data_IF_359328655107
#
_entry.id   IF_359328655107
#
_cell.length_a   1.000
_cell.length_b   1.000
_cell.length_c   1.000
_cell.angle_alpha   90.00
_cell.angle_beta   90.00
_cell.angle_gamma   90.00
#
_symmetry.space_group_name_H-M   'P 1'
#
loop_
_entity.id
_entity.type
_entity.pdbx_description
1 polymer ?
#
# COMPACT_ATOMS: atom_id res chain seq x y z
N UNK A 1 -20.49 -21.79 -0.75
CA UNK A 1 -18.84 -22.10 -0.79
C UNK A 1 -18.23 -21.79 0.02
N UNK A 2 -16.88 -22.29 0.20
CA UNK A 2 -15.93 -21.89 0.65
C UNK A 2 -15.24 -20.46 0.75
N UNK A 3 -14.95 -20.22 1.70
CA UNK A 3 -14.59 -18.67 1.59
C UNK A 3 -12.77 -18.49 1.19
N UNK A 4 -12.19 -19.81 1.10
CA UNK A 4 -10.87 -19.52 0.70
C UNK A 4 -10.76 -19.80 -0.88
N UNK A 5 -12.21 -20.92 -1.39
CA UNK A 5 -12.19 -20.61 -2.72
C UNK A 5 -12.73 -19.14 -3.65
N UNK A 6 -13.77 -18.77 -2.22
CA UNK A 6 -14.09 -17.33 -2.89
C UNK A 6 -13.45 -16.33 -3.01
N UNK A 7 -12.21 -16.38 -2.02
CA UNK A 7 -10.74 -15.56 -1.94
C UNK A 7 -10.69 -15.81 -3.69
N UNK A 8 -9.89 -16.85 -3.60
CA UNK A 8 -9.01 -17.53 -5.02
C UNK A 8 -9.60 -17.06 -6.25
N UNK A 9 -10.96 -17.61 -6.53
CA UNK A 9 -11.73 -16.68 -7.90
C UNK A 9 -11.67 -15.27 -7.90
N UNK A 10 -11.74 -14.43 -6.57
CA UNK A 10 -11.84 -13.20 -7.00
C UNK A 10 -10.45 -12.81 -7.28
N UNK A 11 -9.29 -13.04 -6.77
CA UNK A 11 -8.29 -12.46 -6.96
C UNK A 11 -7.54 -12.90 -8.42
N UNK A 12 -7.87 -14.11 -8.73
CA UNK A 12 -7.95 -14.79 -10.02
C UNK A 12 -8.65 -13.58 -11.16
N UNK A 13 -9.76 -13.44 -10.94
CA UNK A 13 -10.65 -12.85 -11.86
C UNK A 13 -10.21 -11.34 -11.85
N UNK A 14 -9.41 -10.62 -10.92
CA UNK A 14 -8.86 -9.17 -10.82
C UNK A 14 -7.55 -9.62 -11.72
N UNK A 15 -6.84 -10.34 -11.96
CA UNK A 15 -5.71 -10.51 -12.56
C UNK A 15 -6.21 -10.89 -13.68
N UNK A 16 -7.11 -11.97 -14.01
CA UNK A 16 -7.16 -12.14 -15.57
C UNK A 16 -7.64 -10.51 -16.34
N UNK A 17 -8.40 -9.64 -15.32
CA UNK A 17 -8.53 -8.36 -16.07
C UNK A 17 -7.54 -7.27 -15.94
N UNK A 18 -7.08 -7.59 -15.47
CA UNK A 18 -5.69 -6.60 -15.23
C UNK A 18 -5.21 -5.85 -16.56
N UNK A 19 -5.17 -5.89 -17.54
CA UNK A 19 -5.26 -5.46 -18.67
C UNK A 19 -6.35 -4.07 -18.93
N UNK A 20 -7.47 -3.91 -18.45
CA UNK A 20 -8.33 -3.04 -18.62
C UNK A 20 -8.44 -2.43 -16.94
N UNK A 21 -7.44 -2.68 -15.70
CA UNK A 21 -7.46 -2.24 -15.01
C UNK A 21 -6.01 -1.41 -14.58
N UNK A 22 -4.86 -0.80 -15.90
CA UNK A 22 -4.26 -0.44 -15.41
C UNK A 22 -4.25 1.14 -14.81
N UNK A 23 -3.05 1.63 -14.53
CA UNK A 23 -2.85 2.47 -14.00
C UNK A 23 -3.07 3.96 -14.93
N UNK A 24 -3.68 4.80 -14.91
CA UNK A 24 -3.80 6.11 -15.59
C UNK A 24 -2.80 7.14 -14.96
N UNK A 25 -2.86 8.21 -15.96
CA UNK A 25 -2.50 9.12 -16.15
C UNK A 25 -2.53 9.96 -14.82
N UNK A 26 -1.40 10.83 -13.76
CA UNK A 26 -0.57 11.14 -14.00
C UNK A 26 0.36 9.34 -12.54
N UNK A 27 -0.24 8.75 -12.27
CA UNK A 27 -0.50 7.61 -11.59
C UNK A 27 1.52 6.74 -12.30
N UNK A 28 1.08 6.92 -13.24
CA UNK A 28 2.53 6.26 -13.61
C UNK A 28 3.25 7.14 -13.57
N UNK A 29 3.89 8.01 -13.36
CA UNK A 29 5.41 8.99 -13.39
C UNK A 29 5.93 8.55 -12.12
N UNK A 30 7.47 8.58 -12.30
CA UNK A 30 8.80 8.29 -11.56
C UNK A 30 8.79 8.72 -10.49
N UNK A 31 8.73 10.35 -10.74
CA UNK A 31 9.02 11.08 -9.55
C UNK A 31 7.80 11.23 -8.57
N UNK A 32 6.39 10.69 -8.84
CA UNK A 32 5.71 10.71 -7.96
C UNK A 32 5.64 9.72 -6.52
N UNK A 33 4.72 9.52 -5.73
CA UNK A 33 4.41 8.71 -4.89
C UNK A 33 2.88 7.81 -5.68
N UNK A 34 3.05 6.68 -5.83
CA UNK A 34 1.47 5.95 -6.34
C UNK A 34 1.16 5.14 -5.35
N UNK A 35 0.14 5.39 -4.92
CA UNK A 35 -0.26 4.69 -3.71
C UNK A 35 -1.82 3.70 -4.16
N UNK A 36 -1.57 2.53 -3.92
CA UNK A 36 -2.51 1.33 -4.13
C UNK A 36 -3.47 1.58 -2.94
N UNK A 37 -3.91 0.15 -2.34
CA UNK A 37 -4.64 0.31 -1.62
C UNK A 37 -4.91 -1.09 -1.21
N UNK A 38 -5.11 -1.78 0.59
CA UNK A 38 -5.27 -2.59 0.75
C UNK A 38 -6.90 -3.07 1.52
N UNK A 39 -7.04 -3.97 1.28
CA UNK A 39 -8.58 -4.52 1.86
C UNK A 39 -8.59 -4.07 3.04
N UNK A 40 -8.10 -3.38 4.31
CA UNK A 40 -8.28 -2.82 5.44
C UNK A 40 -8.82 -1.66 5.47
N UNK A 41 -9.45 -1.69 6.92
CA UNK A 41 -9.72 -0.79 7.83
C UNK A 41 -10.20 -0.98 9.25
N UNK A 42 -10.18 0.24 10.31
CA UNK A 42 -10.14 -0.16 11.59
C UNK A 42 -11.61 -0.47 12.21
N UNK A 43 -12.69 -0.25 11.36
CA UNK A 43 -13.96 -0.32 11.14
C UNK A 43 -14.28 -1.55 11.78
N UNK A 44 -14.99 -1.93 12.66
CA UNK A 44 -16.08 -3.43 13.03
C UNK A 44 -17.33 -3.59 11.52
N UNK A 45 -17.07 -4.66 11.41
CA UNK A 45 -18.09 -5.17 10.35
C UNK A 45 -18.87 -6.81 10.99
N UNK A 46 -20.45 -5.56 11.34
CA UNK A 46 -20.70 -7.07 11.54
C UNK A 46 -21.60 -7.40 9.58
N UNK A 47 -22.27 -9.19 9.78
CA UNK A 47 -22.98 -9.22 8.90
C UNK A 47 -23.97 -8.22 8.28
N UNK A 48 -23.96 -7.81 6.87
CA UNK A 48 -24.94 -6.74 6.42
C UNK A 48 -25.41 -7.90 5.61
N UNK A 49 -27.22 -7.47 5.50
CA UNK A 49 -28.19 -8.57 4.20
C UNK A 49 -27.36 -8.54 3.19
N UNK A 50 -26.78 -9.90 2.56
CA UNK A 50 -26.46 -10.18 1.32
C UNK A 50 -24.80 -9.37 0.56
N UNK A 51 -24.81 -8.73 1.39
CA UNK A 51 -23.24 -8.34 1.30
C UNK A 51 -21.72 -8.91 2.34
N UNK A 52 -20.95 -9.51 2.07
CA UNK A 52 -19.88 -9.84 2.85
C UNK A 52 -18.28 -9.74 2.73
N UNK A 53 -17.62 -9.71 2.53
CA UNK A 53 -16.05 -9.35 2.38
C UNK A 53 -15.22 -10.82 1.88
N UNK A 54 -14.86 -11.39 0.63
CA UNK A 54 -14.58 -12.42 0.10
C UNK A 54 -12.79 -12.42 0.97
N UNK A 55 -12.46 -11.70 1.05
CA UNK A 55 -10.79 -11.42 1.84
C UNK A 55 -10.97 -12.14 2.81
N UNK A 56 -9.78 -12.84 3.30
CA UNK A 56 -9.76 -13.55 4.64
C UNK A 56 -8.58 -12.53 5.39
N UNK A 57 -7.57 -11.85 4.58
CA UNK A 57 -6.89 -11.55 4.83
C UNK A 57 -6.34 -9.96 4.16
N UNK A 58 -5.68 -8.91 4.32
CA UNK A 58 -5.47 -7.99 3.91
C UNK A 58 -5.03 -7.38 2.67
N UNK A 59 -5.35 -8.27 2.04
CA UNK A 59 -5.18 -8.49 0.31
C UNK A 59 -5.01 -6.81 -0.49
N UNK A 60 -4.48 -6.94 -1.68
CA UNK A 60 -4.58 -5.35 -2.25
C UNK A 60 -6.26 -5.33 -2.77
N UNK A 61 -6.63 -4.49 -2.70
CA UNK A 61 -8.21 -3.84 -2.89
C UNK A 61 -8.51 -4.13 -4.31
N UNK A 62 -9.76 -4.74 -4.53
CA UNK A 62 -10.14 -4.51 -5.66
C UNK A 62 -10.33 -2.97 -6.90
N UNK A 63 -10.02 -2.42 -6.02
CA UNK A 63 -10.19 -1.07 -6.23
C UNK A 63 -8.84 -0.63 -6.90
N UNK A 64 -7.59 -0.87 -6.29
CA UNK A 64 -6.40 -0.91 -6.84
C UNK A 64 -6.45 -0.72 -8.70
N UNK A 65 -5.55 -0.20 -8.85
CA UNK A 65 -5.12 -0.55 -10.46
C UNK A 65 -3.33 -1.19 -10.34
N UNK A 66 -3.76 -1.76 -11.43
CA UNK A 66 -2.35 -2.73 -11.78
C UNK A 66 -1.58 -2.13 -12.40
N UNK A 67 0.06 -1.67 -12.16
CA UNK A 67 1.39 -1.21 -12.79
C UNK A 67 1.69 -2.48 -13.88
N UNK A 68 2.74 -2.25 -14.50
CA UNK A 68 3.51 -1.37 -14.52
C UNK A 68 3.75 0.21 -14.80
N UNK A 69 4.53 1.26 -14.26
CA UNK A 69 4.37 2.39 -14.65
C UNK A 69 5.42 2.87 -16.04
N UNK A 70 5.94 3.90 -16.26
CA UNK A 70 6.59 4.39 -17.29
C UNK A 70 7.80 3.69 -17.14
N UNK A 71 8.27 2.84 -18.40
CA UNK A 71 9.79 1.98 -18.64
C UNK A 71 9.90 0.74 -18.00
N UNK A 72 8.33 0.60 -17.07
CA UNK A 72 8.04 -0.65 -16.21
C UNK A 72 8.64 -0.17 -14.93
N UNK A 73 8.97 0.83 -14.56
CA UNK A 73 9.11 1.03 -13.15
C UNK A 73 7.99 0.64 -12.38
N UNK A 74 8.22 0.40 -11.11
CA UNK A 74 7.48 -0.58 -10.35
C UNK A 74 6.39 0.46 -9.72
N UNK A 75 5.29 0.16 -10.07
CA UNK A 75 3.96 1.05 -9.90
C UNK A 75 2.39 -0.03 -9.24
N UNK A 76 1.85 0.09 -8.62
CA UNK A 76 2.07 1.60 -7.49
C UNK A 76 3.21 1.32 -7.23
N UNK A 77 4.11 2.65 -6.48
CA UNK A 77 5.51 2.79 -5.43
C UNK A 77 4.78 1.63 -4.30
N UNK A 78 3.42 1.93 -3.51
CA UNK A 78 3.37 1.23 -2.19
C UNK A 78 1.69 1.00 -2.25
N UNK A 79 1.22 0.12 -0.97
CA UNK A 79 0.28 0.06 -0.99
C UNK A 79 -0.03 0.62 0.49
N UNK A 80 -1.24 1.14 1.00
CA UNK A 80 -1.47 1.78 2.01
C UNK A 80 -3.40 0.71 2.52
N UNK A 81 -3.80 0.84 3.78
CA UNK A 81 -5.39 1.05 4.31
C UNK A 81 -6.41 2.14 3.25
N UNK A 82 -6.85 1.55 2.61
CA UNK A 82 -7.83 1.47 1.83
C UNK A 82 -9.66 1.95 2.37
N UNK A 83 -9.37 1.10 3.15
CA UNK A 83 -11.12 0.43 3.42
C UNK A 83 -11.66 -0.91 2.88
N UNK A 84 -12.28 -1.47 3.29
CA UNK A 84 -13.17 -2.76 2.59
C UNK A 84 -14.04 -2.78 1.69
N UNK A 85 -13.81 -3.30 0.32
CA UNK A 85 -14.56 -3.00 -0.81
C UNK A 85 -15.43 -4.42 -0.24
N UNK A 86 -16.90 -4.42 0.00
CA UNK A 86 -17.81 -5.52 -0.47
C UNK A 86 -18.32 -6.30 -1.29
N UNK A 87 -18.67 -7.61 -1.01
CA UNK A 87 -19.44 -8.14 -2.41
C UNK A 87 -20.37 -8.61 -2.23
N UNK A 88 -21.56 -8.70 -3.29
CA UNK A 88 -22.81 -8.95 -3.56
C UNK A 88 -22.84 -9.90 -4.27
N UNK A 89 -23.84 -11.19 -4.00
CA UNK A 89 -23.98 -12.08 -5.09
C UNK A 89 -25.03 -11.79 -6.28
N UNK A 90 -24.38 -11.76 -7.59
CA UNK A 90 -25.26 -11.41 -8.25
C UNK A 90 -26.52 -12.36 -8.80
N UNK A 91 -27.66 -12.12 -8.34
CA UNK A 91 -28.98 -13.17 -8.44
C UNK A 91 -29.17 -13.05 -9.91
N UNK A 92 -29.12 -12.42 -11.01
CA UNK A 92 -29.62 -12.03 -12.39
C UNK A 92 -28.19 -13.15 -12.99
N UNK A 93 -27.00 -13.14 -13.00
CA UNK A 93 -26.37 -14.05 -12.94
C UNK A 93 -26.11 -15.53 -12.32
N UNK A 94 -26.53 -15.69 -11.35
CA UNK A 94 -26.28 -16.86 -10.37
C UNK A 94 -27.44 -17.91 -10.99
N UNK A 95 -27.02 -19.06 -10.84
CA UNK A 95 -27.57 -20.13 -10.98
C UNK A 95 -27.39 -21.47 -10.36
N UNK A 96 -28.18 -22.54 -9.86
CA UNK A 96 -28.06 -23.69 -8.79
C UNK A 96 -26.64 -24.13 -9.06
N UNK A 97 -25.66 -24.24 -9.87
CA UNK A 97 -24.37 -24.72 -9.82
C UNK A 97 -23.37 -23.44 -10.22
N UNK A 98 -23.73 -22.25 -10.47
CA UNK A 98 -22.92 -21.29 -10.73
C UNK A 98 -23.14 -20.03 -9.92
N UNK A 99 -22.25 -20.04 -8.59
CA UNK A 99 -22.49 -18.33 -7.90
C UNK A 99 -21.79 -17.62 -8.29
N UNK A 100 -22.45 -16.61 -8.80
CA UNK A 100 -21.68 -14.74 -9.24
C UNK A 100 -21.80 -14.16 -8.32
N UNK A 101 -20.51 -13.68 -7.91
CA UNK A 101 -20.47 -12.90 -7.32
C UNK A 101 -19.81 -11.28 -7.31
N UNK A 102 -20.44 -9.99 -7.31
CA UNK A 102 -19.82 -8.91 -7.68
C UNK A 102 -19.34 -7.24 -7.08
N UNK A 103 -18.25 -6.88 -7.18
CA UNK A 103 -17.69 -5.81 -6.05
C UNK A 103 -19.27 -5.11 -5.73
N UNK A 104 -19.78 -4.72 -4.57
CA UNK A 104 -20.76 -3.78 -4.66
C UNK A 104 -19.94 -2.44 -4.81
N UNK A 105 -20.02 -1.33 -5.60
CA UNK A 105 -19.70 -0.21 -6.03
C UNK A 105 -19.73 0.68 -4.43
N UNK A 106 -17.87 1.43 -4.89
CA UNK A 106 -17.27 1.90 -3.54
C UNK A 106 -18.59 3.52 -3.30
N UNK A 107 -19.00 3.50 -2.45
CA UNK A 107 -19.75 4.13 -1.78
C UNK A 107 -19.73 5.44 -0.70
N UNK A 108 -19.98 6.45 -0.52
CA UNK A 108 -19.76 7.11 0.97
C UNK A 108 -21.25 6.22 1.47
N UNK A 109 -20.87 5.32 2.74
CA UNK A 109 -21.99 5.38 3.58
C UNK A 109 -22.35 5.60 5.25
N UNK A 110 -23.28 5.89 5.37
CA UNK A 110 -23.30 5.73 7.27
C UNK A 110 -23.35 4.81 7.87
N UNK A 111 -22.54 3.25 7.75
CA UNK A 111 -22.18 2.66 8.04
C UNK A 111 -21.10 1.53 7.72
N UNK A 112 -20.26 0.86 8.67
CA UNK A 112 -19.35 0.48 8.03
C UNK A 112 -19.31 -1.16 7.45
N UNK A 113 -17.97 -1.49 6.27
CA UNK A 113 -16.67 -1.11 6.74
C UNK A 113 -16.48 0.07 5.57
N UNK A 114 -15.24 0.52 6.21
CA UNK A 114 -14.70 1.46 5.51
C UNK A 114 -13.88 2.01 6.68
N UNK A 115 -13.21 3.38 5.79
CA UNK A 115 -12.73 4.31 6.99
C UNK A 115 -13.22 5.58 7.04
N UNK A 116 -13.37 5.77 8.18
CA UNK A 116 -14.31 6.70 8.93
C UNK A 116 -13.77 8.04 8.51
N UNK A 117 -14.82 9.17 8.23
CA UNK A 117 -14.69 10.49 7.73
C UNK A 117 -15.59 11.46 8.35
N UNK A 118 -14.75 12.51 8.34
CA UNK A 118 -16.49 13.96 8.39
C UNK A 118 -17.30 14.17 7.22
N UNK A 119 -18.42 14.12 7.29
CA UNK A 119 -19.29 14.27 6.38
C UNK A 119 -19.74 15.83 6.90
N UNK A 120 -20.50 16.50 6.15
CA UNK A 120 -21.35 17.51 6.77
C UNK A 120 -22.85 16.08 7.46
N UNK A 121 -22.78 17.27 8.05
CA UNK A 121 -24.54 16.36 9.04
C UNK A 121 -25.56 16.50 8.26
N UNK A 122 -26.40 15.68 7.82
CA UNK A 122 -27.95 15.79 7.05
C UNK A 122 -28.61 16.56 8.29
N UNK A 123 -28.48 17.23 9.14
CA UNK A 123 -28.57 18.73 9.67
C UNK A 123 -28.21 19.55 10.06
N UNK A 124 -29.02 20.98 9.47
CA UNK A 124 -28.50 21.95 9.71
C UNK A 124 -27.69 22.76 10.86
N UNK A 125 -26.28 23.27 10.62
CA UNK A 125 -25.70 23.33 11.68
C UNK A 125 -25.21 22.02 12.98
N UNK A 126 -25.30 20.99 12.63
CA UNK A 126 -24.79 20.16 13.46
C UNK A 126 -23.43 19.62 12.42
N UNK A 127 -22.23 19.48 13.62
CA UNK A 127 -20.96 18.96 13.16
C UNK A 127 -20.57 17.35 13.74
N UNK A 128 -21.65 16.63 13.32
CA UNK A 128 -21.81 15.43 13.60
C UNK A 128 -21.66 14.23 12.96
N UNK A 129 -21.83 15.08 11.93
CA UNK A 129 -21.35 13.99 10.34
C UNK A 129 -20.50 13.23 10.30
N UNK A 130 -20.87 11.46 10.42
CA UNK A 130 -20.10 10.85 10.09
C UNK A 130 -19.98 9.52 8.63
N UNK A 131 -19.77 9.39 7.71
CA UNK A 131 -19.33 8.51 6.93
C UNK A 131 -18.23 7.25 6.95
N UNK A 132 -18.53 6.35 6.40
CA UNK A 132 -17.06 5.38 5.55
C UNK A 132 -17.57 4.95 4.21
N UNK A 133 -15.80 5.07 4.11
CA UNK A 133 -16.11 5.13 2.52
C UNK A 133 -14.54 4.08 2.19
N UNK A 134 -14.37 3.11 0.96
CA UNK A 134 -13.15 3.17 0.57
C UNK A 134 -12.95 2.90 -0.73
N UNK A 135 -11.50 3.21 -1.01
CA UNK A 135 -10.69 3.59 -2.08
C UNK A 135 -9.61 3.77 -2.16
N UNK A 136 -8.39 3.89 -3.08
CA UNK A 136 -7.28 4.47 -3.26
C UNK A 136 -6.94 5.93 -2.20
N UNK A 137 -8.33 6.76 -2.80
CA UNK A 137 -8.03 7.68 -2.14
C UNK A 137 -7.56 8.09 -0.78
N UNK A 138 -8.18 6.95 0.09
CA UNK A 138 -8.23 7.25 1.70
C UNK A 138 -7.05 6.39 1.95
N UNK A 139 -6.13 5.71 1.14
CA UNK A 139 -4.94 5.18 1.22
C UNK A 139 -3.87 6.41 0.65
N UNK A 140 -4.45 7.30 0.24
CA UNK A 140 -3.20 8.36 -0.26
C UNK A 140 -3.10 8.92 0.89
N UNK A 141 -4.30 9.34 1.22
CA UNK A 141 -4.67 10.14 2.39
C UNK A 141 -3.86 10.14 3.60
N UNK A 142 -4.49 8.85 4.07
CA UNK A 142 -3.70 8.09 5.36
C UNK A 142 -2.01 7.89 5.47
N UNK A 143 -1.58 7.81 4.00
CA UNK A 143 0.03 7.55 3.25
C UNK A 143 0.59 9.60 3.69
N UNK A 144 -0.11 10.35 3.31
CA UNK A 144 0.26 12.24 3.19
C UNK A 144 0.56 12.06 4.61
N UNK A 145 -0.24 11.88 5.52
CA UNK A 145 -0.14 12.06 7.13
C UNK A 145 1.21 10.88 7.43
N UNK A 146 1.49 9.84 6.87
CA UNK A 146 2.63 8.75 7.27
C UNK A 146 3.49 9.59 6.71
N UNK A 147 3.76 10.34 5.82
CA UNK A 147 5.01 10.84 4.49
C UNK A 147 5.27 12.24 5.85
N UNK A 148 4.22 12.94 6.39
CA UNK A 148 4.14 14.25 7.18
C UNK A 148 5.17 13.73 8.20
N UNK A 149 5.05 12.61 9.19
CA UNK A 149 5.75 12.38 9.76
C UNK A 149 7.11 11.94 9.83
N UNK A 150 7.10 11.47 8.32
CA UNK A 150 8.36 11.02 7.77
C UNK A 150 9.24 12.18 7.69
N UNK A 151 8.53 13.66 7.26
CA UNK A 151 8.93 14.92 6.49
C UNK A 151 9.52 15.21 7.96
N UNK A 152 8.69 15.26 8.92
CA UNK A 152 9.71 16.22 10.45
C UNK A 152 10.49 15.58 10.81
N UNK A 153 10.59 14.39 11.11
CA UNK A 153 12.18 13.35 10.88
C UNK A 153 12.95 13.80 10.51
N UNK A 154 12.97 14.08 8.87
CA UNK A 154 14.21 14.24 8.37
C UNK A 154 14.31 15.92 8.49
N UNK A 155 13.24 16.84 8.65
CA UNK A 155 13.56 17.93 8.81
C UNK A 155 14.90 18.15 10.23
N UNK A 156 14.49 17.35 11.52
CA UNK A 156 14.84 17.38 12.35
C UNK A 156 16.65 17.03 12.16
N UNK A 157 16.74 15.77 11.60
CA UNK A 157 18.07 15.19 11.00
C UNK A 157 19.17 16.15 10.22
N UNK A 158 18.31 16.70 9.21
CA UNK A 158 18.99 18.26 8.90
C UNK A 158 19.31 18.65 9.84
N UNK A 159 18.77 19.70 10.30
CA UNK A 159 19.11 20.57 11.56
C UNK A 159 19.76 20.11 12.44
N UNK A 160 19.54 18.70 13.15
CA UNK A 160 20.93 18.50 14.20
C UNK A 160 22.29 18.10 13.02
N UNK A 161 22.43 17.77 11.94
CA UNK A 161 23.60 17.37 11.22
C UNK A 161 23.96 18.65 10.57
N UNK A 162 23.11 19.99 10.89
CA UNK A 162 23.58 21.25 10.33
C UNK A 162 23.88 20.88 8.37
N UNK A 163 23.04 20.07 7.93
CA UNK A 163 23.00 20.31 6.96
C UNK A 163 23.00 20.93 5.66
N UNK A 164 24.23 20.53 4.76
CA UNK A 164 24.43 22.14 3.95
C UNK A 164 22.67 21.99 2.74
N UNK A 165 22.79 24.00 2.95
CA UNK A 165 21.52 23.86 1.70
C UNK A 165 22.02 23.10 0.36
N UNK A 166 22.53 22.06 -0.17
CA UNK A 166 22.28 21.44 -0.87
C UNK A 166 21.52 20.15 -1.02
N UNK A 167 21.63 19.22 0.46
CA UNK A 167 20.86 18.46 1.03
C UNK A 167 19.56 18.77 1.08
N UNK A 168 19.12 19.58 1.37
CA UNK A 168 17.35 20.09 1.09
C UNK A 168 17.03 20.38 -0.42
N UNK A 169 17.54 20.15 -1.00
CA UNK A 169 17.08 19.87 -2.81
C UNK A 169 16.56 18.52 -3.18
N UNK A 170 17.51 17.74 -1.70
CA UNK A 170 17.20 16.29 -1.96
C UNK A 170 15.57 15.86 -1.24
N UNK A 171 15.02 16.69 -0.49
CA UNK A 171 13.56 16.24 0.52
C UNK A 171 13.17 15.46 -0.20
N UNK A 172 12.27 15.71 -1.25
CA UNK A 172 11.14 14.96 -1.89
C UNK A 172 11.81 13.51 -2.52
N UNK A 173 13.22 13.01 -3.12
CA UNK A 173 13.46 11.70 -3.57
C UNK A 173 14.03 11.47 -1.90
N UNK A 174 14.40 11.94 -0.80
CA UNK A 174 14.84 10.91 0.55
C UNK A 174 13.91 10.65 1.19
N UNK A 175 12.43 11.77 1.02
CA UNK A 175 10.93 11.29 1.77
C UNK A 175 10.57 9.71 0.97
N UNK A 176 10.51 9.58 -0.22
CA UNK A 176 10.28 8.62 -0.79
C UNK A 176 11.38 7.76 -0.75
N UNK A 177 12.74 7.59 -0.90
CA UNK A 177 13.66 6.54 -0.33
C UNK A 177 12.53 6.37 0.83
N UNK A 178 12.61 6.91 2.17
CA UNK A 178 12.39 6.56 3.51
C UNK A 178 10.64 5.65 3.13
N UNK A 179 10.11 5.97 2.51
CA UNK A 179 8.49 5.58 2.80
C UNK A 179 9.00 3.93 1.75
N UNK A 180 9.40 3.95 0.84
CA UNK A 180 9.76 3.03 0.04
C UNK A 180 10.64 1.63 0.65
N UNK A 181 11.82 2.56 1.57
CA UNK A 181 12.61 1.35 2.55
C UNK A 181 12.20 0.91 3.70
N UNK A 182 10.92 1.57 4.06
CA UNK A 182 10.03 0.46 4.71
C UNK A 182 8.84 -0.48 4.95
N UNK A 183 9.29 -0.60 3.03
CA UNK A 183 8.25 -1.28 2.78
C UNK A 183 8.18 -2.67 2.97
N UNK A 184 7.54 -3.58 2.88
CA UNK A 184 7.58 -4.95 2.97
C UNK A 184 5.83 -5.98 2.19
N UNK A 185 6.09 -6.68 2.04
CA UNK A 185 5.54 -7.28 0.83
C UNK A 185 4.35 -8.35 2.04
N UNK A 186 5.55 -8.93 3.18
CA UNK A 186 5.43 -9.63 4.75
C UNK A 186 3.93 -10.95 3.81
N UNK A 187 4.00 -11.63 4.52
CA UNK A 187 2.84 -12.70 4.82
C UNK A 187 1.57 -12.62 3.08
N UNK A 188 1.27 -11.65 3.40
CA UNK A 188 0.76 -10.95 2.09
C UNK A 188 0.90 -10.95 0.46
N UNK A 189 2.05 -10.81 0.42
CA UNK A 189 2.78 -10.97 -0.70
C UNK A 189 3.09 -12.54 -1.30
N UNK A 190 3.09 -13.19 -0.17
CA UNK A 190 3.86 -15.00 -0.24
C UNK A 190 2.18 -15.45 -0.46
N UNK A 191 1.00 -14.89 0.12
CA UNK A 191 -0.15 -15.34 -0.09
C UNK A 191 -0.82 -14.97 -1.69
N UNK A 192 -0.51 -13.60 -1.79
CA UNK A 192 -0.84 -13.00 -3.59
C UNK A 192 -0.09 -14.22 -4.44
N UNK A 193 1.30 -14.75 -4.20
CA UNK A 193 2.14 -15.22 -4.90
C UNK A 193 1.64 -16.60 -4.89
N UNK A 194 1.00 -17.00 -4.02
CA UNK A 194 0.23 -18.61 -3.81
C UNK A 194 -0.42 -18.67 -4.66
N UNK A 195 -1.92 -17.36 -4.07
CA UNK A 195 -3.09 -17.32 -5.01
C UNK A 195 -2.60 -17.11 -6.66
N UNK A 196 -1.86 -17.21 -7.26
CA UNK A 196 -1.36 -16.64 -8.87
C UNK A 196 -0.49 -17.26 -9.12
N UNK A 197 0.80 -18.71 -8.24
CA UNK A 197 1.26 -19.95 -9.28
C UNK A 197 0.64 -20.64 -9.73
N UNK A 198 1.41 -20.43 -11.09
CA UNK A 198 1.38 -21.68 -11.96
C UNK A 198 2.50 -22.14 -12.76
N UNK A 199 2.62 -23.66 -13.20
CA UNK A 199 3.77 -23.84 -13.02
C UNK A 199 4.58 -23.10 -14.40
N UNK A 200 3.73 -22.21 -15.01
CA UNK A 200 3.95 -21.20 -16.24
C UNK A 200 5.09 -19.97 -15.94
N UNK A 201 4.12 -19.85 -14.79
CA UNK A 201 4.64 -18.64 -14.43
C UNK A 201 5.23 -18.11 -13.11
N UNK A 202 5.97 -18.94 -12.49
CA UNK A 202 6.70 -19.14 -11.39
C UNK A 202 8.04 -18.22 -11.50
N UNK A 203 8.92 -18.57 -12.36
CA UNK A 203 9.51 -17.16 -12.74
C UNK A 203 9.39 -16.06 -12.51
N UNK A 204 8.11 -15.43 -13.11
CA UNK A 204 7.46 -14.33 -12.64
C UNK A 204 6.66 -14.41 -11.64
N UNK A 205 6.58 -14.95 -10.78
CA UNK A 205 5.54 -14.20 -9.90
C UNK A 205 5.90 -13.06 -8.87
N UNK A 206 7.19 -12.61 -8.24
CA UNK A 206 7.45 -11.44 -8.17
C UNK A 206 7.22 -10.08 -8.56
N UNK A 207 7.33 -10.20 -9.94
CA UNK A 207 7.17 -9.44 -11.19
C UNK A 207 5.23 -9.17 -11.40
N UNK A 208 4.44 -10.18 -11.04
CA UNK A 208 3.17 -10.07 -10.59
C UNK A 208 2.76 -9.56 -9.50
N UNK A 209 3.21 -9.88 -8.60
CA UNK A 209 2.94 -9.46 -7.09
C UNK A 209 3.07 -8.24 -6.86
N UNK A 210 4.40 -7.50 -7.58
CA UNK A 210 5.02 -5.97 -7.94
C UNK A 210 4.01 -5.17 -8.21
N UNK A 211 3.59 -5.46 -9.30
CA UNK A 211 2.18 -5.17 -10.34
C UNK A 211 0.90 -4.63 -9.66
N UNK A 212 1.01 -5.24 -8.51
CA UNK A 212 -0.54 -4.90 -7.82
C UNK A 212 -0.08 -4.16 -6.19
N UNK A 213 0.91 -4.49 -5.90
CA UNK A 213 1.58 -4.24 -4.28
C UNK A 213 2.70 -3.22 -4.53
N UNK A 214 3.49 -3.04 -5.65
CA UNK A 214 4.63 -2.14 -5.47
C UNK A 214 5.41 -2.90 -4.30
N UNK A 215 6.14 -2.38 -3.68
CA UNK A 215 7.56 -2.95 -2.82
C UNK A 215 6.50 -3.02 -1.44
N UNK A 216 5.14 -2.76 -1.54
CA UNK A 216 4.39 -3.40 -0.49
C UNK A 216 3.83 -2.57 0.58
N UNK A 217 3.09 -3.09 2.04
CA UNK A 217 2.74 -1.88 2.58
C UNK A 217 4.30 -1.18 3.51
N UNK A 218 4.20 0.14 4.01
CA UNK A 218 5.08 1.02 4.69
C UNK A 218 4.94 0.44 5.95
N UNK A 219 5.95 0.62 6.45
CA UNK A 219 6.02 0.17 8.11
C UNK A 219 6.88 1.01 8.51
N UNK A 220 6.33 2.70 8.76
CA UNK A 220 6.46 3.46 9.00
C UNK A 220 7.62 3.88 10.38
N UNK A 221 7.35 3.08 11.39
CA UNK A 221 8.02 3.04 12.92
C UNK A 221 9.53 1.95 12.65
N UNK A 222 9.68 1.09 10.87
CA UNK A 222 10.97 0.42 11.04
C UNK A 222 11.71 1.57 10.45
N UNK A 223 11.39 2.65 9.84
CA UNK A 223 12.11 3.39 9.46
C UNK A 223 12.48 4.82 10.22
N UNK A 224 11.51 5.19 11.14
CA UNK A 224 11.87 6.45 11.92
C UNK A 224 12.24 5.74 13.24
N UNK A 225 12.31 4.43 13.67
CA UNK A 225 13.25 3.72 15.21
C UNK A 225 14.01 3.61 15.08
N UNK A 226 15.22 3.82 15.53
CA UNK A 226 16.83 3.26 15.19
C UNK A 226 16.51 2.21 16.50
N UNK A 227 16.89 1.11 16.73
CA UNK A 227 16.96 0.39 18.13
C UNK A 227 18.37 -0.25 17.91
N UNK A 228 18.73 -1.17 19.36
CA UNK A 228 19.92 -1.55 19.59
C UNK A 228 20.71 -2.32 18.35
N UNK A 229 19.56 -2.74 17.24
CA UNK A 229 19.28 -3.72 15.76
C UNK A 229 19.33 -3.18 14.92
N UNK A 230 19.13 -2.22 14.71
CA UNK A 230 18.74 -1.66 13.49
C UNK A 230 18.56 -0.21 13.54
N UNK A 231 19.36 0.61 12.29
CA UNK A 231 19.49 1.86 12.00
C UNK A 231 19.55 1.96 10.90
N UNK A 232 18.10 3.44 10.47
CA UNK A 232 18.25 3.52 9.17
C UNK A 232 19.33 4.66 8.83
N UNK A 233 19.94 4.96 7.75
CA UNK A 233 20.80 6.04 7.07
C UNK A 233 20.57 6.56 6.17
N UNK A 234 20.39 7.50 5.67
CA UNK A 234 20.09 8.34 4.87
C UNK A 234 21.18 8.65 4.22
N UNK A 235 22.32 9.04 2.87
CA UNK A 235 22.91 9.09 1.91
C UNK A 235 22.20 9.66 0.75
N UNK A 236 22.88 10.65 0.00
CA UNK A 236 22.56 11.71 -1.06
C UNK A 236 24.14 12.18 -1.53
N UNK A 237 23.96 12.45 -2.77
CA UNK A 237 25.61 12.59 -3.28
C UNK A 237 25.32 12.63 -4.73
N UNK A 238 26.42 13.15 -5.62
CA UNK A 238 26.33 13.45 -6.78
C UNK A 238 27.65 12.42 -7.33
N UNK A 239 27.23 11.53 -8.48
CA UNK A 239 28.20 10.76 -8.92
C UNK A 239 28.89 11.02 -9.93
N UNK A 240 30.16 11.40 -10.65
CA UNK A 240 30.35 11.51 -12.16
C UNK A 240 31.61 9.94 -12.67
N UNK A 241 31.08 10.32 -14.13
CA UNK A 241 31.64 8.87 -14.51
C UNK A 241 32.93 8.16 -13.88
N UNK A 242 33.02 7.14 -13.31
CA UNK A 242 34.65 6.68 -12.85
C UNK A 242 34.33 6.99 -11.13
N UNK A 243 33.63 7.27 -10.57
CA UNK A 243 34.15 8.09 -9.34
C UNK A 243 32.90 7.19 -8.08
N UNK A 244 33.34 7.05 -7.14
CA UNK A 244 32.50 6.42 -6.19
C UNK A 244 32.33 6.98 -4.65
N UNK A 245 30.80 7.22 -4.02
CA UNK A 245 30.94 7.23 -2.46
C UNK A 245 31.31 6.44 -1.57
N UNK A 246 32.22 6.67 -0.48
CA UNK A 246 32.08 5.75 0.57
C UNK A 246 31.58 6.28 2.02
N UNK A 247 30.37 5.94 2.21
CA UNK A 247 29.66 5.75 3.51
C UNK A 247 30.52 5.22 4.67
N UNK A 248 31.04 5.84 5.51
CA UNK A 248 31.28 5.53 7.07
C UNK A 248 30.17 5.18 7.83
N UNK A 249 29.43 4.17 8.08
CA UNK A 249 28.34 3.60 9.04
C UNK A 249 28.76 3.10 10.53
N UNK A 250 27.90 3.83 11.33
CA UNK A 250 28.09 2.87 12.89
C UNK A 250 27.73 2.08 12.75
N UNK A 251 27.82 1.00 13.79
CA UNK A 251 27.87 -0.28 13.40
C UNK A 251 26.32 -0.10 14.65
N UNK A 252 25.34 -1.02 14.54
CA UNK A 252 24.17 -1.16 15.80
C UNK A 252 25.13 -1.49 17.32
N UNK A 253 24.48 -1.30 18.04
CA UNK A 253 25.33 -1.33 19.31
C UNK A 253 25.09 -3.06 19.25
N UNK A 254 24.39 -4.05 18.70
CA UNK A 254 24.19 -5.48 18.84
C UNK A 254 25.30 -6.25 18.50
N UNK A 255 25.92 -5.35 17.22
CA UNK A 255 27.34 -6.04 16.70
C UNK A 255 28.80 -5.80 17.09
N UNK A 256 28.62 -4.46 17.51
CA UNK A 256 29.82 -4.09 18.46
C UNK A 256 30.33 -5.03 19.34
N UNK A 257 29.50 -5.74 20.66
CA UNK A 257 30.01 -6.54 21.45
C UNK A 257 29.99 -7.70 21.17
N UNK A 258 30.76 -8.90 20.78
CA UNK A 258 31.32 -10.11 21.02
C UNK A 258 32.08 -9.72 22.21
N UNK A 259 31.77 -10.71 23.19
CA UNK A 259 32.76 -10.82 23.80
C UNK A 259 34.02 -12.07 23.30
N UNK A 260 35.17 -11.81 23.20
CA UNK A 260 35.76 -13.24 23.18
C UNK A 260 35.84 -14.12 24.03
#
# INVERSE_FOLDING_TARGET
SDPQEQETAVVKALFSDARNRKLLSPAESINGLTVGSVQYDSSHFGAVNNRFNPFLQFLPSPVSAFGSGYRRAIKPDIVFPGGRVLYQEDLRSSRRDNYVIKPVEPSIRNTPPGNKSAIPARQSGSLEGIAYSCGTSNAAALMSRAAGICYDSLQQIFEEQAAEVDARIHEAPLLKAMLVHGCAWGDVGAQVGDLLRTPENNRQLSGLVSRWMGYGVPQVDRVLDCTEQRATLLGFGQLSDGEAHVFRLPLPPSLGARPE
#
